data_IF_680862869223
#
_entry.id   IF_680862869223
#
_cell.length_a   1.000
_cell.length_b   1.000
_cell.length_c   1.000
_cell.angle_alpha   90.00
_cell.angle_beta   90.00
_cell.angle_gamma   90.00
#
_symmetry.space_group_name_H-M   'P 1'
#
loop_
_entity.id
_entity.type
_entity.pdbx_description
1 polymer ?
#
# COMPACT_ATOMS: atom_id res chain seq x y z
N UNK A 1 5.11 19.01 -8.86
CA UNK A 1 4.57 17.42 -9.31
C UNK A 1 4.17 16.71 -8.51
N UNK A 2 2.79 16.71 -9.13
CA UNK A 2 2.40 15.38 -7.75
C UNK A 2 2.61 14.21 -7.91
N UNK A 3 2.91 12.96 -6.76
CA UNK A 3 3.63 12.09 -7.18
C UNK A 3 2.21 10.62 -7.98
N UNK A 4 1.61 11.73 -7.79
CA UNK A 4 0.41 10.40 -8.13
C UNK A 4 -0.57 11.26 -8.82
N UNK A 5 -1.43 10.91 -10.41
CA UNK A 5 -2.29 11.33 -11.16
C UNK A 5 -3.63 11.62 -10.40
N UNK A 6 -3.85 10.31 -9.63
CA UNK A 6 -4.92 10.65 -8.99
C UNK A 6 -4.99 9.64 -7.68
N UNK A 7 -5.14 10.17 -6.67
CA UNK A 7 -5.57 9.69 -5.42
C UNK A 7 -6.27 8.28 -5.23
N UNK A 8 -5.81 7.33 -4.60
CA UNK A 8 -6.86 6.24 -4.60
C UNK A 8 -7.58 6.02 -3.17
N UNK A 9 -5.86 5.67 -2.29
CA UNK A 9 -6.35 5.29 -0.79
C UNK A 9 -5.55 6.09 0.10
N UNK A 10 -5.92 6.28 1.11
CA UNK A 10 -4.77 6.37 2.72
C UNK A 10 -5.35 6.25 3.87
N UNK A 11 -4.20 5.50 4.47
CA UNK A 11 -3.96 5.10 5.67
C UNK A 11 -3.12 4.94 6.55
N UNK A 12 -3.60 5.92 7.77
CA UNK A 12 -2.63 6.02 8.96
C UNK A 12 -2.44 4.24 10.06
N UNK A 13 -0.98 4.10 10.12
CA UNK A 13 -0.72 2.93 10.82
C UNK A 13 -1.23 3.44 12.51
N UNK A 14 -0.98 1.97 13.36
CA UNK A 14 -1.79 1.88 14.61
C UNK A 14 -1.19 2.60 15.66
N UNK A 15 0.02 3.90 15.33
CA UNK A 15 0.81 4.18 16.00
C UNK A 15 0.85 5.73 15.79
N UNK A 16 -0.37 6.40 15.13
CA UNK A 16 -0.16 7.76 14.01
C UNK A 16 0.85 8.05 14.04
N UNK A 17 1.81 7.49 13.45
CA UNK A 17 3.39 8.25 12.73
C UNK A 17 3.47 8.06 11.55
N UNK A 18 2.82 6.98 11.05
CA UNK A 18 2.93 6.77 9.51
C UNK A 18 1.53 6.83 8.77
N UNK A 19 1.72 6.89 7.92
CA UNK A 19 0.70 6.91 6.61
C UNK A 19 1.23 6.48 5.43
N UNK A 20 0.63 5.17 4.80
CA UNK A 20 0.19 5.28 3.50
C UNK A 20 -0.49 5.82 2.09
N UNK A 21 0.05 5.99 1.57
CA UNK A 21 -0.88 6.63 0.23
C UNK A 21 -0.98 5.97 -1.22
N UNK A 22 -1.97 5.69 -1.80
CA UNK A 22 -1.71 5.03 -3.12
C UNK A 22 -2.71 5.90 -4.06
N UNK A 23 -2.30 5.52 -5.44
CA UNK A 23 -3.19 6.37 -6.13
C UNK A 23 -3.33 5.17 -7.60
N UNK A 24 -3.95 5.64 -8.42
CA UNK A 24 -4.17 4.88 -9.62
C UNK A 24 -2.66 4.51 -10.72
N UNK A 25 -2.05 3.62 -9.47
CA UNK A 25 -0.61 3.64 -10.36
C UNK A 25 -0.36 1.63 -9.45
N UNK A 26 0.74 1.69 -9.49
CA UNK A 26 1.03 0.06 -8.63
C UNK A 26 2.07 0.38 -7.77
N UNK A 27 2.13 1.59 -7.37
CA UNK A 27 3.21 2.19 -6.08
C UNK A 27 2.38 2.47 -4.97
N UNK A 28 2.83 2.24 -3.55
CA UNK A 28 2.91 2.76 -3.26
C UNK A 28 3.50 4.21 -1.99
N UNK A 29 3.67 4.89 -1.65
CA UNK A 29 3.96 5.87 -0.59
C UNK A 29 4.16 6.12 0.73
N UNK A 30 5.02 5.77 1.25
CA UNK A 30 5.18 5.92 2.88
C UNK A 30 5.69 7.11 3.29
N UNK A 31 4.98 8.11 4.39
CA UNK A 31 5.38 9.04 4.70
C UNK A 31 5.60 9.07 6.23
N UNK A 32 6.26 10.12 6.62
CA UNK A 32 6.25 10.43 8.49
C UNK A 32 5.59 11.88 8.76
N UNK A 33 4.34 11.27 9.29
CA UNK A 33 3.64 12.31 9.76
C UNK A 33 4.17 13.20 10.09
N UNK A 34 4.95 12.95 11.56
CA UNK A 34 5.40 14.45 12.13
C UNK A 34 6.48 14.96 11.33
N UNK A 35 7.09 15.03 10.22
CA UNK A 35 8.11 15.66 9.65
C UNK A 35 7.77 15.97 8.42
N UNK A 36 6.16 15.58 8.17
CA UNK A 36 5.83 15.18 6.56
C UNK A 36 6.71 15.02 5.39
N UNK A 37 7.55 14.63 5.49
CA UNK A 37 8.72 13.37 4.24
C UNK A 37 8.07 12.62 4.10
N UNK A 38 7.80 12.40 2.60
CA UNK A 38 7.62 10.74 2.04
C UNK A 38 9.34 10.16 2.52
N UNK A 39 8.99 9.60 2.85
CA UNK A 39 9.68 8.14 3.60
C UNK A 39 10.76 7.56 2.39
N UNK A 40 9.49 6.76 1.59
CA UNK A 40 9.60 5.45 0.67
C UNK A 40 8.86 5.56 -0.24
N UNK A 41 9.03 4.96 -1.87
CA UNK A 41 7.92 4.98 -2.50
C UNK A 41 8.33 3.22 -2.89
N UNK A 42 7.47 2.33 -2.51
CA UNK A 42 7.40 1.08 -3.03
C UNK A 42 6.50 1.06 -4.70
N UNK A 43 7.75 0.29 -5.16
CA UNK A 43 7.26 0.46 -6.88
C UNK A 43 6.77 -1.03 -7.36
N UNK A 44 5.94 -1.12 -8.32
CA UNK A 44 5.42 -2.30 -8.69
C UNK A 44 4.96 -3.52 -8.07
N UNK A 45 4.68 -3.00 -7.33
CA UNK A 45 4.14 -3.80 -6.54
C UNK A 45 2.70 -5.19 -6.76
N UNK A 46 2.20 -4.41 -7.35
CA UNK A 46 1.14 -5.22 -8.45
C UNK A 46 0.96 -5.07 -10.23
N UNK A 47 0.46 -5.70 -10.98
CA UNK A 47 0.45 -5.83 -12.02
C UNK A 47 -0.38 -4.83 -12.72
N UNK A 48 -1.46 -4.24 -11.47
CA UNK A 48 -2.28 -3.19 -12.18
C UNK A 48 -2.65 -2.50 -11.25
N UNK A 49 -3.46 -1.76 -11.32
CA UNK A 49 -3.79 -0.16 -10.11
C UNK A 49 -3.93 -0.51 -8.95
N UNK A 50 -3.76 0.03 -8.28
CA UNK A 50 -4.08 -0.04 -6.50
C UNK A 50 -4.96 0.86 -6.39
N UNK A 51 -6.03 -0.01 -5.74
CA UNK A 51 -7.50 0.87 -5.36
C UNK A 51 -7.45 1.31 -4.01
N UNK A 52 -6.81 -0.13 -3.62
CA UNK A 52 -6.88 0.14 -1.27
C UNK A 52 -5.36 -0.17 -1.16
N UNK A 53 -5.09 0.82 -0.34
CA UNK A 53 -4.37 0.42 0.88
C UNK A 53 -4.81 0.64 2.47
N UNK A 54 -4.13 0.14 3.17
CA UNK A 54 -4.24 -0.14 4.99
C UNK A 54 -3.15 -1.10 5.79
N UNK A 55 -2.80 -0.15 6.60
CA UNK A 55 -2.24 -0.60 8.03
C UNK A 55 -3.10 -1.85 8.88
N UNK A 56 -2.18 -2.56 9.31
CA UNK A 56 -3.40 -3.41 10.05
C UNK A 56 -3.39 -2.49 11.29
N UNK A 57 -4.28 -2.67 12.19
CA UNK A 57 -5.10 -2.18 13.33
C UNK A 57 -3.76 -2.75 14.42
N UNK A 58 -2.98 -3.83 14.50
CA UNK A 58 -2.75 -4.52 15.65
C UNK A 58 -1.02 -4.23 15.14
N UNK A 59 -0.41 -3.72 14.08
CA UNK A 59 0.73 -3.56 13.24
C UNK A 59 1.32 -2.56 12.70
N UNK A 60 1.88 -1.23 13.29
CA UNK A 60 2.59 -0.20 12.60
C UNK A 60 3.50 -0.97 11.25
N UNK A 61 3.60 -1.88 11.22
CA UNK A 61 4.85 -2.24 10.33
C UNK A 61 3.79 -3.17 9.25
N UNK A 62 2.90 -3.81 9.29
CA UNK A 62 1.94 -4.69 8.24
C UNK A 62 1.10 -4.03 7.70
N UNK A 63 0.77 -3.98 6.76
CA UNK A 63 -0.35 -3.63 5.61
C UNK A 63 -0.87 -4.36 4.37
N UNK A 64 -1.53 -3.99 3.40
CA UNK A 64 -2.26 -4.78 3.18
C UNK A 64 -2.78 -3.58 1.52
N UNK A 65 -2.17 -3.70 0.28
CA UNK A 65 -2.97 -3.63 -0.68
C UNK A 65 -3.97 -4.53 -1.53
N UNK A 66 -4.67 -3.67 -2.34
CA UNK A 66 -5.17 -4.60 -3.62
C UNK A 66 -5.65 -3.86 -4.73
N UNK A 67 -5.81 -4.42 -5.48
CA UNK A 67 -5.19 -4.15 -7.30
C UNK A 67 -6.57 -4.41 -8.14
N UNK A 68 -6.93 -3.87 -9.37
CA UNK A 68 -7.35 -4.55 -10.35
C UNK A 68 -6.59 -5.87 -11.07
N UNK A 69 -5.74 -6.02 -10.61
CA UNK A 69 -4.61 -7.45 -10.98
C UNK A 69 -5.34 -8.66 -10.56
N UNK A 70 -6.24 -8.19 -9.63
CA UNK A 70 -7.32 -9.53 -9.19
C UNK A 70 -6.49 -10.25 -7.50
N UNK A 71 -5.70 -9.32 -7.28
CA UNK A 71 -4.64 -9.73 -5.85
C UNK A 71 -4.87 -8.71 -5.12
N UNK A 72 -4.94 -9.06 -3.70
CA UNK A 72 -4.54 -8.76 -2.59
C UNK A 72 -3.41 -9.26 -2.05
N UNK A 73 -1.98 -8.24 -1.42
CA UNK A 73 -0.87 -8.21 -1.28
C UNK A 73 -0.94 -8.23 0.04
N UNK A 74 -0.33 -8.84 1.10
CA UNK A 74 0.05 -8.64 2.28
C UNK A 74 1.66 -8.42 3.03
N UNK A 75 2.19 -7.43 3.20
CA UNK A 75 3.18 -6.83 3.37
C UNK A 75 3.82 -6.04 4.84
N UNK A 76 5.24 -6.80 5.42
CA UNK A 76 5.69 -5.92 6.44
C UNK A 76 7.08 -5.16 6.21
N UNK A 77 6.96 -4.17 6.49
CA UNK A 77 8.07 -2.88 6.37
C UNK A 77 9.40 -3.54 7.29
N UNK A 78 9.29 -4.26 7.94
CA UNK A 78 10.62 -4.95 8.95
C UNK A 78 11.15 -6.29 7.97
N UNK A 79 11.02 -6.08 6.37
CA UNK A 79 10.94 -6.88 5.41
C UNK A 79 11.41 -6.14 4.36
N UNK A 80 12.62 -6.33 2.75
CA UNK A 80 12.80 -5.84 1.92
C UNK A 80 11.42 -6.12 1.00
N UNK A 81 10.76 -5.28 0.34
CA UNK A 81 9.44 -5.08 -0.32
C UNK A 81 9.71 -5.49 -1.37
N UNK A 82 10.34 -7.03 -1.60
CA UNK A 82 10.63 -7.61 -3.13
C UNK A 82 9.45 -8.57 -2.94
N UNK A 83 9.17 -9.55 -2.17
CA UNK A 83 7.57 -10.21 -2.18
C UNK A 83 7.15 -10.15 -0.70
N UNK A 84 5.56 -9.99 -1.34
CA UNK A 84 4.32 -9.97 -0.53
C UNK A 84 4.82 -11.29 0.60
N UNK A 85 4.18 -10.82 2.16
CA UNK A 85 4.10 -11.70 2.68
C UNK A 85 3.11 -13.19 2.85
N UNK A 86 1.98 -12.34 2.00
CA UNK A 86 0.96 -13.12 1.50
C UNK A 86 0.03 -12.31 0.29
N UNK A 87 -0.19 -13.36 -1.19
CA UNK A 87 -0.94 -13.34 -1.78
C UNK A 87 -2.44 -13.75 -1.76
N UNK A 88 -3.28 -13.21 -1.94
CA UNK A 88 -4.43 -14.09 -2.07
C UNK A 88 -5.55 -13.36 -3.70
N UNK A 89 -5.49 -14.03 -4.50
CA UNK A 89 -6.17 -13.96 -5.75
C UNK A 89 -7.81 -14.42 -5.58
N UNK A 90 -8.31 -13.26 -7.12
CA UNK A 90 -9.86 -13.35 -6.67
C UNK A 90 -10.09 -14.30 -8.08
N UNK A 91 -10.81 -15.34 -8.15
CA UNK A 91 -10.89 -15.73 -9.90
C UNK A 91 -12.11 -15.50 -10.29
N UNK A 92 -13.45 -14.88 -9.70
CA UNK A 92 -14.56 -14.17 -9.97
C UNK A 92 -14.85 -12.77 -9.85
N UNK A 93 -13.88 -11.78 -9.97
CA UNK A 93 -14.01 -10.12 -10.22
C UNK A 93 -13.09 -9.76 -9.17
N UNK A 94 -12.82 -8.19 -9.38
CA UNK A 94 -12.24 -6.98 -8.35
C UNK A 94 -11.89 -7.32 -6.88
N UNK A 95 -10.82 -7.29 -6.86
CA UNK A 95 -10.73 -7.58 -5.23
C UNK A 95 -10.56 -5.63 -4.67
N UNK A 96 -11.62 -5.42 -3.72
CA UNK A 96 -11.79 -4.19 -3.52
C UNK A 96 -10.72 -3.09 -3.13
#
# INVERSE_FOLDING_TARGET
MSAYSSLTSVHVNSTDELFLASGYSRNVALYDINSGKRLQVFTDMHHGHINVVKFANHSPSIFATSSFDQDVKMWDLRQKPVNPCFTASSSRGNVM
#
